data_IF_420249545233
#
_entry.id   IF_420249545233
#
_cell.length_a   1.000
_cell.length_b   1.000
_cell.length_c   1.000
_cell.angle_alpha   90.00
_cell.angle_beta   90.00
_cell.angle_gamma   90.00
#
_symmetry.space_group_name_H-M   'P 1'
#
loop_
_entity.id
_entity.type
_entity.pdbx_description
1 polymer ?
#
# COMPACT_ATOMS: atom_id res chain seq x y z
N UNK A 1 -14.70 9.61 -17.17
CA UNK A 1 -15.21 11.02 -16.74
C UNK A 1 -16.12 11.66 -16.00
N UNK A 2 -15.05 12.27 -14.69
CA UNK A 2 -15.81 12.50 -13.85
C UNK A 2 -17.20 12.85 -13.44
N UNK A 3 -18.06 11.91 -12.48
CA UNK A 3 -19.57 12.82 -12.69
C UNK A 3 -19.58 14.10 -11.51
N UNK A 4 -20.33 15.20 -11.99
CA UNK A 4 -19.80 16.56 -10.95
C UNK A 4 -20.58 16.38 -9.37
N UNK A 5 -21.27 15.32 -9.81
CA UNK A 5 -22.41 14.87 -8.70
C UNK A 5 -21.70 14.17 -7.32
N UNK A 6 -20.86 13.21 -7.91
CA UNK A 6 -20.39 12.18 -7.11
C UNK A 6 -19.55 11.84 -7.18
N UNK A 7 -18.46 12.50 -8.56
CA UNK A 7 -16.96 11.62 -8.95
C UNK A 7 -17.68 10.42 -9.76
N UNK A 8 -18.44 9.95 -9.60
CA UNK A 8 -18.77 8.90 -10.32
C UNK A 8 -17.86 7.22 -10.33
N UNK A 9 -16.81 6.94 -11.57
CA UNK A 9 -16.05 5.73 -11.35
C UNK A 9 -14.49 6.55 -10.65
N UNK A 10 -14.39 7.86 -10.42
CA UNK A 10 -12.89 8.32 -10.10
C UNK A 10 -13.50 8.85 -8.27
N UNK A 11 -14.80 8.06 -8.20
CA UNK A 11 -14.89 8.03 -6.84
C UNK A 11 -14.32 6.54 -5.54
N UNK A 12 -13.89 7.36 -4.89
CA UNK A 12 -13.42 6.54 -3.49
C UNK A 12 -14.54 4.96 -3.39
N UNK A 13 -15.69 5.40 -3.29
CA UNK A 13 -17.02 4.18 -3.36
C UNK A 13 -16.51 3.40 -4.40
N UNK A 14 -16.08 3.70 -5.09
CA UNK A 14 -16.12 2.24 -6.42
C UNK A 14 -15.04 0.99 -5.62
N UNK A 15 -14.36 1.64 -4.38
CA UNK A 15 -13.76 0.27 -3.74
C UNK A 15 -14.54 -0.25 -2.69
N UNK A 16 -15.95 -0.28 -2.65
CA UNK A 16 -17.04 -1.32 -2.13
C UNK A 16 -16.90 -2.46 -3.05
N UNK A 17 -16.82 -2.50 -4.31
CA UNK A 17 -16.82 -4.19 -5.52
C UNK A 17 -15.01 -4.70 -5.04
N UNK A 18 -14.10 -4.10 -4.62
CA UNK A 18 -13.04 -4.29 -4.48
C UNK A 18 -12.98 -4.87 -2.92
N UNK A 19 -13.61 -4.78 -2.20
CA UNK A 19 -13.46 -5.41 -0.39
C UNK A 19 -14.63 -6.18 -1.06
N UNK A 20 -16.00 -6.01 -1.13
CA UNK A 20 -16.49 -6.92 -1.52
C UNK A 20 -15.84 -8.25 -2.08
N UNK A 21 -15.37 -8.22 -3.42
CA UNK A 21 -14.84 -9.60 -4.05
C UNK A 21 -13.52 -9.72 -3.49
N UNK A 22 -12.73 -9.32 -2.83
CA UNK A 22 -11.68 -9.27 -1.77
C UNK A 22 -11.77 -9.95 -0.31
N UNK A 23 -12.75 -9.98 -0.04
CA UNK A 23 -13.82 -10.91 1.25
C UNK A 23 -13.88 -12.05 0.75
N UNK A 24 -14.23 -12.71 -0.42
CA UNK A 24 -14.43 -13.96 -0.76
C UNK A 24 -13.11 -14.37 -1.56
N UNK A 25 -12.25 -13.49 -1.94
CA UNK A 25 -11.08 -14.50 -2.58
C UNK A 25 -10.00 -14.56 -1.32
N UNK A 26 -10.23 -13.62 -0.15
CA UNK A 26 -9.41 -14.23 0.87
C UNK A 26 -10.11 -15.41 1.67
N UNK A 27 -11.24 -16.05 1.44
CA UNK A 27 -11.56 -17.14 1.87
C UNK A 27 -11.17 -18.34 1.12
N UNK A 28 -10.76 -17.99 -0.46
CA UNK A 28 -10.30 -18.97 -1.19
C UNK A 28 -8.93 -18.85 -0.93
N UNK A 29 -8.43 -18.10 -0.97
CA UNK A 29 -6.82 -18.23 -0.75
C UNK A 29 -6.40 -19.06 0.69
N UNK A 30 -7.13 -18.88 2.05
CA UNK A 30 -7.15 -19.50 3.75
C UNK A 30 -7.01 -20.69 3.20
N UNK A 31 -8.22 -21.13 2.21
CA UNK A 31 -8.20 -23.14 2.02
C UNK A 31 -7.11 -23.07 1.19
N UNK A 32 -6.88 -22.55 0.73
CA UNK A 32 -5.54 -23.24 -0.10
C UNK A 32 -3.90 -22.89 0.55
N UNK A 33 -4.35 -22.34 2.28
CA UNK A 33 -2.97 -22.11 3.78
C UNK A 33 -2.34 -21.09 3.01
N UNK A 34 -2.76 -19.77 1.83
CA UNK A 34 -2.14 -18.69 1.96
C UNK A 34 -2.60 -17.42 2.45
N UNK A 35 -2.72 -16.99 3.64
CA UNK A 35 -2.42 -15.91 4.54
C UNK A 35 -2.49 -14.40 4.01
N UNK A 36 -3.09 -13.74 4.11
CA UNK A 36 -2.67 -12.09 3.62
C UNK A 36 -2.85 -11.25 5.23
N UNK A 37 -2.21 -10.24 5.24
CA UNK A 37 -2.38 -9.52 6.60
C UNK A 37 -2.28 -7.65 5.81
N UNK A 38 -2.59 -6.78 5.47
CA UNK A 38 -2.25 -5.42 5.39
C UNK A 38 -2.51 -4.54 6.36
N UNK A 39 -1.79 -3.94 6.51
CA UNK A 39 -1.54 -2.68 7.63
C UNK A 39 -1.13 -1.62 6.55
N UNK A 40 -1.36 -0.53 7.31
CA UNK A 40 -0.72 1.21 7.65
C UNK A 40 0.68 1.37 8.28
N UNK A 41 1.63 1.09 7.13
CA UNK A 41 2.73 0.93 7.62
C UNK A 41 3.86 2.61 7.45
N UNK A 42 3.00 4.09 6.74
CA UNK A 42 3.31 5.00 6.97
C UNK A 42 1.79 6.27 7.10
N UNK A 43 1.74 6.84 7.90
CA UNK A 43 1.52 8.45 7.57
C UNK A 43 2.26 9.51 7.60
N UNK A 44 1.91 10.22 6.33
CA UNK A 44 3.12 11.65 6.58
C UNK A 44 4.53 10.94 6.80
N UNK A 45 4.94 11.78 7.68
CA UNK A 45 6.38 11.48 8.17
C UNK A 45 6.20 10.20 9.20
N UNK A 46 5.42 9.71 9.45
CA UNK A 46 5.26 8.55 10.44
C UNK A 46 5.52 7.38 10.38
N UNK A 47 6.41 6.97 10.09
CA UNK A 47 6.77 5.45 9.42
C UNK A 47 7.70 4.18 10.89
N UNK A 48 7.16 3.30 10.40
CA UNK A 48 7.28 2.03 11.31
C UNK A 48 8.35 0.97 10.50
N UNK A 49 9.62 1.41 11.23
CA UNK A 49 11.10 0.13 11.11
C UNK A 49 10.24 -1.07 11.09
N UNK A 50 10.89 -1.89 10.43
CA UNK A 50 10.56 -3.11 10.29
C UNK A 50 10.69 -4.57 11.61
N UNK A 51 11.67 -3.57 11.84
CA UNK A 51 11.74 -4.28 13.21
C UNK A 51 10.81 -3.36 14.65
N UNK A 52 10.03 -3.14 14.63
CA UNK A 52 9.25 -2.67 15.34
C UNK A 52 7.97 -2.81 15.02
N UNK A 53 7.69 -4.12 14.11
CA UNK A 53 6.20 -4.36 13.88
C UNK A 53 6.14 -5.50 14.73
N UNK A 54 5.07 -5.40 15.12
CA UNK A 54 3.62 -5.98 16.34
C UNK A 54 2.51 -6.19 15.62
N UNK A 55 2.40 -7.48 14.93
CA UNK A 55 1.11 -7.49 14.14
C UNK A 55 -0.23 -7.44 14.85
N UNK A 56 -0.10 -8.11 16.30
CA UNK A 56 -1.28 -7.82 17.35
C UNK A 56 -1.90 -6.31 17.42
N UNK A 57 -0.76 -5.76 17.06
CA UNK A 57 -1.21 -4.32 17.32
C UNK A 57 -2.19 -3.87 16.76
N UNK A 58 -2.12 -3.74 14.93
CA UNK A 58 -2.94 -3.60 13.56
C UNK A 58 -4.51 -3.03 14.30
N UNK A 59 -5.09 -4.26 14.74
CA UNK A 59 -6.50 -4.18 15.45
C UNK A 59 -6.99 -3.42 16.35
N UNK A 60 -5.55 -2.85 17.39
CA UNK A 60 -5.53 -2.15 18.18
C UNK A 60 -5.48 -1.01 18.98
N UNK A 61 -5.55 -0.13 17.24
CA UNK A 61 -5.89 1.22 16.87
C UNK A 61 -6.88 1.16 15.50
N UNK A 62 -7.06 2.61 15.75
CA UNK A 62 -8.13 2.94 14.39
C UNK A 62 -6.90 3.13 13.36
N UNK A 63 -5.76 3.32 13.45
CA UNK A 63 -5.04 3.75 11.65
C UNK A 63 -4.51 2.29 11.52
N UNK A 64 -4.53 1.13 12.05
CA UNK A 64 -4.26 -0.25 11.51
C UNK A 64 -2.62 -0.10 11.74
N UNK A 65 -1.81 0.66 12.37
CA UNK A 65 -0.73 0.54 12.35
C UNK A 65 -0.20 -0.77 13.44
N UNK A 66 0.98 -1.44 12.61
CA UNK A 66 1.92 -2.39 13.51
C UNK A 66 2.81 -1.61 14.49
N UNK A 67 2.33 -0.84 15.31
CA UNK A 67 3.07 -0.24 16.37
C UNK A 67 2.00 0.75 17.45
N UNK A 68 1.72 0.76 18.33
CA UNK A 68 0.80 1.58 18.96
C UNK A 68 0.82 2.49 18.98
N UNK A 69 2.68 3.00 19.34
CA UNK A 69 2.81 4.29 20.08
C UNK A 69 3.61 5.28 18.84
N UNK A 70 3.79 4.71 17.47
CA UNK A 70 3.98 5.56 16.34
C UNK A 70 2.37 5.59 15.88
N UNK A 71 1.24 5.04 15.85
CA UNK A 71 0.25 4.81 15.65
C UNK A 71 -0.41 6.46 16.09
N UNK A 72 -0.13 6.57 17.56
CA UNK A 72 -0.62 7.87 18.53
C UNK A 72 0.12 8.88 17.96
N UNK A 73 1.01 9.13 17.53
CA UNK A 73 2.15 10.42 17.15
C UNK A 73 1.58 9.98 15.59
N UNK A 74 1.06 9.15 15.07
CA UNK A 74 0.14 9.56 13.59
C UNK A 74 -1.05 10.02 13.84
N UNK A 75 -1.56 9.70 14.83
CA UNK A 75 -3.17 10.01 15.62
C UNK A 75 -2.93 11.69 15.42
N UNK A 76 -2.06 11.89 16.31
CA UNK A 76 -1.84 13.33 16.51
C UNK A 76 -1.22 14.42 15.36
N UNK A 77 -0.79 13.57 14.57
CA UNK A 77 -0.61 14.51 13.57
C UNK A 77 -1.56 14.79 12.40
N UNK A 78 -2.48 13.71 12.06
CA UNK A 78 -3.59 13.56 11.14
C UNK A 78 -4.51 14.82 12.25
N UNK A 79 -5.02 14.68 13.35
CA UNK A 79 -5.50 15.62 14.09
C UNK A 79 -5.16 17.58 14.00
N UNK A 80 -3.93 17.17 13.89
CA UNK A 80 -3.32 19.32 13.55
C UNK A 80 -3.60 19.27 12.37
N UNK A 81 -3.44 18.41 10.89
CA UNK A 81 -3.68 18.55 9.57
C UNK A 81 -5.07 18.94 9.21
N UNK A 82 -6.01 18.31 10.24
CA UNK A 82 -7.49 18.49 10.22
C UNK A 82 -7.61 19.75 10.86
N UNK A 83 -7.33 20.36 11.67
CA UNK A 83 -7.10 21.94 12.13
C UNK A 83 -6.96 23.00 11.47
N UNK A 84 -5.69 22.54 10.52
CA UNK A 84 -5.30 23.31 8.67
C UNK A 84 -5.83 23.04 8.14
N UNK A 85 -7.19 22.31 7.91
CA UNK A 85 -8.05 22.26 6.66
C UNK A 85 -7.44 21.11 5.51
N UNK A 86 -5.50 20.74 6.03
CA UNK A 86 -5.45 19.91 5.02
C UNK A 86 -5.12 18.18 5.24
N UNK A 87 -4.26 17.71 4.26
CA UNK A 87 -4.40 16.28 4.18
C UNK A 87 -2.79 15.80 4.09
N UNK A 88 -2.54 14.52 4.68
CA UNK A 88 -1.22 13.59 4.14
C UNK A 88 -1.65 12.38 3.10
N UNK A 89 -0.32 11.79 2.62
CA UNK A 89 -0.56 10.56 2.21
C UNK A 89 0.00 9.86 3.30
N UNK A 90 0.38 8.45 2.91
CA UNK A 90 0.76 7.21 3.44
C UNK A 90 1.20 6.16 2.80
N UNK A 91 1.69 4.86 3.32
CA UNK A 91 2.23 4.16 2.77
C UNK A 91 1.14 2.41 3.40
N UNK A 92 0.66 1.81 2.65
CA UNK A 92 0.06 0.55 2.99
C UNK A 92 0.90 -0.54 2.35
N UNK A 93 1.22 -1.69 3.60
CA UNK A 93 1.96 -2.81 3.53
C UNK A 93 1.04 -3.89 3.02
N UNK A 94 1.23 -4.88 2.26
CA UNK A 94 0.36 -5.95 2.74
C UNK A 94 1.21 -6.66 2.22
N UNK A 95 1.14 -8.16 3.23
CA UNK A 95 2.03 -9.49 3.09
C UNK A 95 1.09 -10.96 3.14
N UNK A 96 1.70 -11.69 2.13
CA UNK A 96 0.86 -12.76 2.31
C UNK A 96 1.90 -14.24 2.50
N UNK A 97 1.85 -14.46 2.78
CA UNK A 97 2.72 -16.04 3.63
C UNK A 97 1.52 -17.26 2.73
N UNK A 98 2.64 -18.29 2.98
CA UNK A 98 2.21 -19.72 2.27
C UNK A 98 1.97 -19.30 0.27
N UNK A 99 2.61 -18.97 0.12
CA UNK A 99 2.45 -18.83 -1.69
C UNK A 99 2.95 -19.89 -1.72
N UNK A 100 2.80 -20.90 -2.97
CA UNK A 100 3.04 -21.96 -3.38
C UNK A 100 4.45 -20.88 -4.70
N UNK A 101 5.67 -22.07 -4.79
CA UNK A 101 6.55 -21.79 -5.59
C UNK A 101 5.95 -21.30 -7.33
N UNK A 102 5.64 -20.84 -7.98
CA UNK A 102 6.32 -20.78 -9.40
C UNK A 102 4.82 -20.29 -10.04
N UNK A 103 3.83 -19.45 -9.36
CA UNK A 103 3.00 -18.56 -9.48
C UNK A 103 3.64 -17.49 -9.98
N UNK A 104 3.11 -16.83 -11.35
CA UNK A 104 3.52 -15.46 -12.41
C UNK A 104 3.46 -16.06 -13.74
N UNK A 105 3.83 -15.12 -14.65
CA UNK A 105 3.95 -15.79 -15.99
C UNK A 105 4.73 -15.04 -16.86
N UNK A 106 6.13 -15.06 -16.65
CA UNK A 106 7.00 -14.34 -17.28
C UNK A 106 6.70 -14.48 -19.11
N UNK A 107 6.81 -13.33 -19.97
CA UNK A 107 7.33 -12.26 -19.35
C UNK A 107 6.63 -11.05 -19.34
N UNK A 108 5.34 -11.17 -19.56
CA UNK A 108 4.51 -9.72 -19.53
C UNK A 108 3.54 -9.91 -18.27
N UNK A 109 3.19 -11.49 -17.48
CA UNK A 109 2.22 -11.90 -16.43
C UNK A 109 3.03 -12.16 -15.04
N UNK A 110 3.93 -11.28 -15.08
CA UNK A 110 5.07 -11.97 -13.83
C UNK A 110 3.89 -11.35 -12.70
N UNK A 111 4.18 -12.21 -11.71
CA UNK A 111 3.24 -12.09 -10.23
C UNK A 111 3.32 -10.50 -10.08
N UNK A 112 4.68 -10.02 -10.15
CA UNK A 112 5.00 -8.66 -9.93
C UNK A 112 4.85 -7.67 -10.44
N UNK A 113 4.35 -7.68 -11.93
CA UNK A 113 3.62 -6.83 -12.39
C UNK A 113 1.96 -6.72 -12.58
N UNK A 114 1.55 -8.23 -12.15
CA UNK A 114 0.18 -8.47 -12.21
C UNK A 114 -0.37 -7.90 -10.83
N UNK A 115 0.51 -7.58 -10.08
CA UNK A 115 0.61 -7.19 -8.37
C UNK A 115 0.59 -5.68 -8.32
N UNK A 116 1.23 -5.08 -9.63
CA UNK A 116 1.46 -3.54 -9.39
C UNK A 116 0.79 -3.01 -10.24
N UNK A 117 -0.21 -3.67 -11.82
CA UNK A 117 -1.07 -3.38 -12.08
C UNK A 117 -2.51 -3.48 -11.23
N UNK A 118 -3.03 -4.12 -10.09
CA UNK A 118 -4.07 -4.72 -9.40
C UNK A 118 -3.96 -3.15 -8.83
N UNK A 119 -2.84 -3.57 -7.81
CA UNK A 119 -3.18 -2.18 -6.83
C UNK A 119 -2.83 -0.53 -7.33
N UNK A 120 -2.20 -0.80 -8.42
CA UNK A 120 -2.01 1.26 -9.25
C UNK A 120 -3.89 1.38 -9.96
N UNK A 121 -4.48 0.21 -9.79
CA UNK A 121 -5.52 0.33 -10.09
C UNK A 121 -6.41 1.30 -9.45
N UNK A 122 -6.39 0.79 -7.53
CA UNK A 122 -6.95 1.70 -7.00
C UNK A 122 -6.45 2.84 -6.98
N UNK A 123 -7.85 4.07 -6.46
CA UNK A 123 -8.27 5.00 -6.15
C UNK A 123 -6.61 6.08 -5.82
N UNK A 124 -5.98 6.70 -5.96
CA UNK A 124 -5.44 7.47 -5.11
C UNK A 124 -4.01 7.06 -5.15
N UNK A 125 -3.35 5.55 -5.38
CA UNK A 125 -2.21 5.30 -5.65
C UNK A 125 -1.56 5.63 -6.66
N UNK A 126 -0.03 5.74 -6.20
CA UNK A 126 0.37 6.58 -6.88
C UNK A 126 2.31 5.80 -7.16
N UNK A 127 2.53 4.95 -6.02
CA UNK A 127 3.50 3.75 -6.06
C UNK A 127 3.35 2.85 -5.77
N UNK A 128 3.94 1.73 -6.12
CA UNK A 128 3.88 0.17 -5.77
C UNK A 128 5.48 -0.45 -6.06
N UNK A 129 6.00 -0.78 -4.62
CA UNK A 129 7.07 -1.71 -4.23
C UNK A 129 7.01 -3.24 -4.07
N UNK A 130 7.41 -3.69 -4.72
CA UNK A 130 7.88 -5.17 -4.32
C UNK A 130 9.04 -5.17 -3.47
N UNK A 131 9.15 -6.47 -2.15
CA UNK A 131 9.98 -6.17 -1.40
C UNK A 131 10.98 -4.50 -1.28
N UNK A 132 12.75 -4.81 -1.44
CA UNK A 132 12.91 -3.49 -1.17
C UNK A 132 12.84 -2.28 -2.25
N UNK A 133 11.59 -2.58 -3.24
CA UNK A 133 11.59 -1.19 -3.77
C UNK A 133 12.48 -0.65 -4.33
N UNK A 134 12.07 0.59 -4.47
CA UNK A 134 13.65 1.61 -4.73
C UNK A 134 14.37 1.51 -4.06
N UNK A 135 14.68 1.11 -2.57
CA UNK A 135 15.89 1.08 -2.00
C UNK A 135 16.93 -0.33 -2.44
N UNK A 136 16.67 -1.21 -3.65
CA UNK A 136 16.96 -2.21 -4.03
C UNK A 136 18.11 -1.32 -5.24
N UNK A 137 18.01 -0.65 -5.63
CA UNK A 137 18.24 0.64 -6.52
C UNK A 137 19.73 1.61 -5.97
N UNK A 138 20.13 1.51 -4.69
CA UNK A 138 20.93 2.00 -3.74
C UNK A 138 21.75 0.58 -3.46
N UNK A 139 21.63 -0.12 -3.51
CA UNK A 139 22.41 -1.67 -3.08
C UNK A 139 23.50 -1.70 -4.29
N UNK A 140 24.32 -3.17 -3.27
CA UNK A 140 24.79 -3.70 -3.99
C UNK A 140 24.89 -4.59 -4.50
N UNK A 141 25.10 -5.69 -5.55
CA UNK A 141 24.56 -7.31 -5.88
C UNK A 141 24.74 -7.84 -4.22
N UNK A 142 25.78 -8.07 -3.80
CA UNK A 142 26.35 -8.74 -2.49
C UNK A 142 26.12 -8.48 -1.44
N UNK A 143 24.96 -7.68 -1.45
CA UNK A 143 24.10 -7.28 -0.14
C UNK A 143 22.23 -7.09 -0.65
N UNK A 144 22.02 -7.13 -1.72
CA UNK A 144 20.47 -7.31 -2.12
C UNK A 144 20.36 -8.91 -2.20
N UNK A 145 21.39 -9.83 -2.87
CA UNK A 145 20.95 -10.93 -3.24
C UNK A 145 20.28 -11.68 -1.55
N UNK A 146 19.48 -12.46 -2.18
CA UNK A 146 18.72 -13.39 -0.75
C UNK A 146 19.21 -14.73 -1.19
N UNK A 147 20.30 -15.10 -0.42
CA UNK A 147 20.95 -16.32 0.08
C UNK A 147 19.92 -17.47 0.29
N UNK A 148 19.60 -18.70 -0.29
CA UNK A 148 19.26 -20.02 -0.10
C UNK A 148 20.49 -20.56 0.88
N UNK A 149 19.64 -21.23 1.83
CA UNK A 149 19.84 -22.49 2.47
C UNK A 149 19.05 -23.46 2.83
N UNK A 150 19.70 -24.59 3.18
CA UNK A 150 18.74 -26.10 3.47
C UNK A 150 19.09 -26.37 4.68
N UNK A 151 17.63 -26.04 5.73
CA UNK A 151 17.31 -26.68 6.99
C UNK A 151 16.55 -27.84 7.04
N UNK A 152 16.44 -28.87 7.70
CA UNK A 152 15.71 -30.56 7.74
C UNK A 152 15.34 -30.52 6.25
N UNK A 153 16.04 -30.74 5.70
CA UNK A 153 16.14 -31.29 4.17
C UNK A 153 14.32 -29.80 3.31
N UNK A 154 13.98 -29.02 4.05
CA UNK A 154 13.47 -27.72 3.21
C UNK A 154 14.44 -26.48 3.05
N UNK A 155 14.55 -25.74 1.71
CA UNK A 155 14.50 -24.68 1.37
C UNK A 155 14.12 -23.70 1.90
N UNK A 156 14.97 -22.60 2.53
CA UNK A 156 15.39 -21.10 2.81
C UNK A 156 15.93 -20.22 2.64
N UNK A 157 14.82 -18.90 2.69
CA UNK A 157 16.11 -18.15 2.40
C UNK A 157 16.45 -17.07 3.41
N UNK A 158 17.89 -16.77 3.99
CA UNK A 158 18.32 -15.55 4.93
C UNK A 158 17.97 -14.64 4.89
N UNK A 159 17.61 -13.60 3.84
CA UNK A 159 16.64 -12.79 3.45
C UNK A 159 15.65 -11.97 2.81
N UNK A 160 14.75 -11.48 2.43
CA UNK A 160 13.84 -11.27 1.51
C UNK A 160 13.43 -9.71 0.64
N UNK A 161 14.63 -9.33 0.24
CA UNK A 161 14.89 -8.31 -0.64
C UNK A 161 14.32 -8.19 -1.80
N UNK A 162 14.16 -9.14 -2.24
CA UNK A 162 13.23 -9.57 -3.35
C UNK A 162 12.29 -9.22 -3.17
N UNK A 163 11.10 -9.51 -1.97
CA UNK A 163 9.77 -9.44 -1.70
C UNK A 163 9.28 -11.04 -2.17
N UNK A 164 9.31 -11.92 -2.11
CA UNK A 164 8.76 -13.25 -2.77
C UNK A 164 8.93 -13.14 -3.95
N UNK A 165 9.94 -12.81 -5.17
CA UNK A 165 9.53 -13.09 -6.21
C UNK A 165 10.80 -12.89 -6.81
N UNK A 166 10.80 -14.26 -7.36
CA UNK A 166 12.14 -14.06 -8.34
C UNK A 166 11.86 -14.34 -9.78
N UNK A 167 12.44 -13.59 -10.81
CA UNK A 167 12.47 -13.80 -12.12
C UNK A 167 10.87 -13.93 -13.21
N UNK A 168 10.08 -13.03 -11.61
CA UNK A 168 8.74 -12.88 -11.68
C UNK A 168 7.85 -13.59 -11.94
N UNK A 169 8.11 -14.59 -10.60
CA UNK A 169 7.43 -15.88 -9.99
C UNK A 169 7.76 -16.08 -8.59
N UNK A 170 6.66 -16.11 -7.98
CA UNK A 170 6.68 -16.58 -6.37
C UNK A 170 7.76 -17.56 -6.08
N UNK A 171 8.88 -17.89 -5.17
CA UNK A 171 9.60 -18.18 -4.79
C UNK A 171 9.36 -18.90 -3.40
N UNK A 172 8.08 -18.64 -2.52
CA UNK A 172 7.95 -19.28 -1.87
C UNK A 172 7.78 -18.92 -0.26
N UNK A 173 9.03 -17.57 -0.75
CA UNK A 173 9.09 -16.68 0.63
C UNK A 173 7.86 -15.94 0.52
N UNK A 174 7.72 -15.17 2.15
CA UNK A 174 6.76 -14.19 1.78
C UNK A 174 6.67 -12.69 1.16
N UNK A 175 5.78 -12.76 0.32
CA UNK A 175 5.36 -12.01 -0.94
C UNK A 175 5.24 -10.36 -0.06
N UNK A 176 5.32 -9.13 -0.21
CA UNK A 176 5.64 -8.11 0.17
C UNK A 176 5.41 -6.91 -0.60
N UNK A 177 4.48 -6.28 -0.43
CA UNK A 177 3.60 -5.61 -1.57
C UNK A 177 3.66 -3.59 -0.91
N UNK A 178 3.91 -2.74 -1.06
CA UNK A 178 3.44 -1.30 -0.77
C UNK A 178 2.69 -0.58 -1.40
N UNK A 179 2.16 -0.08 -1.16
CA UNK A 179 1.20 1.06 -2.09
C UNK A 179 1.88 2.34 -1.33
N UNK A 180 1.88 3.47 -1.92
CA UNK A 180 1.78 4.66 -1.67
C UNK A 180 1.10 5.34 -2.23
N UNK A 181 0.31 6.00 -1.45
CA UNK A 181 -1.00 6.40 -1.11
C UNK A 181 -1.32 8.42 -1.57
N UNK A 182 -1.69 8.75 -2.38
CA UNK A 182 -1.34 10.33 -2.18
C UNK A 182 -2.10 11.54 -1.07
N UNK A 183 -1.78 12.46 -0.69
CA UNK A 183 -2.68 13.07 0.25
C UNK A 183 -4.57 13.32 -0.54
N UNK A 184 -5.33 12.97 0.03
CA UNK A 184 -6.65 14.15 -0.71
C UNK A 184 -6.49 15.41 -1.18
N UNK A 185 -6.72 15.42 -2.66
CA UNK A 185 -6.88 16.82 -2.81
C UNK A 185 -7.67 17.74 -3.02
N UNK A 186 -9.30 16.86 -2.60
CA UNK A 186 -10.19 18.00 -1.67
C UNK A 186 -9.90 18.53 -0.68
N UNK A 187 -9.01 20.06 -0.33
CA UNK A 187 -9.11 20.13 0.84
C UNK A 187 -9.00 21.66 0.93
N UNK A 188 -9.71 21.96 2.18
CA UNK A 188 -10.44 23.45 2.21
C UNK A 188 -9.64 24.75 2.32
N UNK A 189 -8.64 24.68 1.67
CA UNK A 189 -7.29 25.35 2.11
C UNK A 189 -7.23 26.21 0.47
N UNK A 190 -7.55 27.10 -0.07
CA UNK A 190 -7.39 27.99 -1.53
C UNK A 190 -6.52 27.32 -1.77
N UNK A 191 -6.45 26.83 -2.82
CA UNK A 191 -5.91 26.13 -4.18
C UNK A 191 -6.00 27.13 -5.61
N UNK A 192 -4.53 27.35 -6.45
CA UNK A 192 -4.83 27.55 -7.55
C UNK A 192 -5.43 27.04 -8.58
N UNK A 193 -5.87 27.92 -9.50
CA UNK A 193 -6.78 26.40 -10.26
C UNK A 193 -7.07 27.42 -11.88
N UNK A 194 -8.05 27.07 -12.50
CA UNK A 194 -8.11 27.95 -13.75
C UNK A 194 -9.67 27.14 -13.88
N UNK A 195 -10.61 28.64 -14.60
CA UNK A 195 -12.17 28.79 -14.75
C UNK A 195 -12.00 27.93 -16.60
N UNK A 196 -13.59 27.61 -16.46
CA UNK A 196 -14.16 27.45 -17.96
C UNK A 196 -13.89 28.37 -19.03
N UNK A 197 -13.40 29.34 -18.44
CA UNK A 197 -12.87 30.48 -19.35
C UNK A 197 -11.00 30.71 -19.66
N UNK A 198 -10.86 29.38 -19.27
CA UNK A 198 -9.14 28.93 -19.07
C UNK A 198 -8.25 30.78 -18.59
N UNK A 199 -8.85 31.47 -17.57
CA UNK A 199 -8.47 32.65 -16.72
C UNK A 199 -7.81 31.55 -15.36
N UNK A 200 -6.99 32.54 -14.87
CA UNK A 200 -6.10 31.69 -13.66
C UNK A 200 -7.15 31.82 -12.79
N UNK A 201 -7.76 31.11 -11.34
CA UNK A 201 -8.50 31.79 -10.52
C UNK A 201 -7.83 30.61 -9.41
N UNK A 202 -8.58 30.99 -7.97
CA UNK A 202 -8.58 30.35 -6.43
C UNK A 202 -9.42 29.24 -7.04
N UNK A 203 -10.00 28.01 -5.93
CA UNK A 203 -10.75 26.91 -5.29
C UNK A 203 -10.70 26.95 -4.04
N UNK A 204 -11.78 26.98 -3.27
CA UNK A 204 -11.80 26.10 -2.23
C UNK A 204 -12.85 25.68 -2.11
N UNK A 205 -12.33 24.29 -1.79
CA UNK A 205 -13.26 23.02 -1.75
C UNK A 205 -13.85 22.60 -0.34
N UNK A 206 -15.33 23.22 -0.21
CA UNK A 206 -16.36 23.03 0.71
C UNK A 206 -16.70 21.36 1.13
N UNK A 207 -16.86 20.64 2.10
CA UNK A 207 -17.26 19.94 2.66
C UNK A 207 -16.76 18.97 3.14
N UNK A 208 -16.93 17.51 3.58
CA UNK A 208 -16.51 16.28 4.72
C UNK A 208 -15.00 16.10 3.87
N UNK A 209 -14.38 16.19 4.32
CA UNK A 209 -12.92 16.23 3.65
C UNK A 209 -12.03 15.15 4.90
N UNK A 210 -11.52 13.88 4.07
CA UNK A 210 -11.27 12.95 5.11
C UNK A 210 -9.77 13.02 4.67
N UNK A 211 -9.00 13.47 6.25
CA UNK A 211 -7.20 14.08 6.26
C UNK A 211 -6.24 13.14 5.52
N UNK A 212 -6.58 12.02 5.38
CA UNK A 212 -5.90 10.82 5.01
C UNK A 212 -6.72 9.60 4.12
N UNK A 213 -6.27 8.64 3.60
CA UNK A 213 -7.07 7.78 2.72
C UNK A 213 -6.52 6.51 3.35
#
# INVERSE_FOLDING_TARGET
IRDYRGGGRSSGRETIGRVAAGAIASKILNELGISLCAYTKAIGPYVINETEYNYSEISQNSLYMPNNNIAEQAGQYITSLMKETNSCGGVIECIADGLPVGLGEPVFDKLDALLAQAVMSIGAVKGVEIGDGFQAASSVGSKNNDPFYVENGEVHKKTNHSGGTLGGMSDGSRLIVRAAVKPTSSIAIPQETINTAHENTEIVIHGRHDPVI
#
